data_IF_044764861659
#
_entry.id   IF_044764861659
#
_cell.length_a   1.000
_cell.length_b   1.000
_cell.length_c   1.000
_cell.angle_alpha   90.00
_cell.angle_beta   90.00
_cell.angle_gamma   90.00
#
_symmetry.space_group_name_H-M   'P 1'
#
loop_
_entity.id
_entity.type
_entity.pdbx_description
1 polymer ?
#
# COMPACT_ATOMS: atom_id res chain seq x y z
N UNK A 1 -2.03 5.97 -17.92
CA UNK A 1 -1.37 5.91 -17.17
C UNK A 1 -1.07 6.97 -15.68
N UNK A 2 -1.63 6.45 -14.43
CA UNK A 2 -1.71 7.32 -13.60
C UNK A 2 -0.93 8.55 -13.61
N UNK A 3 -1.50 10.30 -13.03
CA UNK A 3 -0.43 11.09 -12.96
C UNK A 3 -0.69 11.53 -11.53
N UNK A 4 1.05 11.85 -10.85
CA UNK A 4 0.57 12.07 -9.60
C UNK A 4 0.94 14.17 -9.85
N UNK A 5 0.49 15.30 -9.52
CA UNK A 5 0.94 16.61 -9.53
C UNK A 5 0.77 17.15 -8.63
N UNK A 6 1.36 18.42 -8.10
CA UNK A 6 1.02 19.31 -6.49
C UNK A 6 0.34 20.64 -7.91
N UNK A 7 -0.53 21.08 -7.41
CA UNK A 7 -0.91 22.04 -7.82
C UNK A 7 -1.86 22.96 -7.15
N UNK A 8 -1.28 24.10 -6.62
CA UNK A 8 -1.94 25.31 -5.67
C UNK A 8 -1.76 25.05 -4.13
N UNK A 9 -0.58 23.85 -3.62
CA UNK A 9 -0.99 23.35 -2.19
C UNK A 9 -1.24 21.85 -2.22
N UNK A 10 -2.12 21.33 -3.54
CA UNK A 10 -2.50 20.29 -3.19
C UNK A 10 -2.12 19.10 -3.78
N UNK A 11 -2.05 17.87 -3.67
CA UNK A 11 -1.71 16.75 -4.60
C UNK A 11 -2.73 16.70 -5.58
N UNK A 12 -2.79 16.24 -6.85
CA UNK A 12 -3.96 15.76 -7.75
C UNK A 12 -2.89 14.40 -7.94
N UNK A 13 -4.14 13.01 -7.82
CA UNK A 13 -4.04 12.10 -8.39
C UNK A 13 -4.79 12.25 -9.93
N UNK A 14 -4.56 12.08 -11.11
CA UNK A 14 -5.56 11.28 -12.20
C UNK A 14 -5.14 9.82 -11.92
N UNK A 15 -6.54 9.43 -12.23
CA UNK A 15 -7.02 7.91 -12.32
C UNK A 15 -8.09 7.92 -13.71
N UNK A 16 -7.78 7.30 -14.56
CA UNK A 16 -8.55 6.82 -15.25
C UNK A 16 -9.77 5.75 -14.91
N UNK A 17 -10.85 5.34 -15.43
CA UNK A 17 -11.98 4.45 -15.08
C UNK A 17 -11.48 2.83 -14.92
N UNK A 18 -10.88 2.83 -15.61
CA UNK A 18 -10.23 1.27 -15.61
C UNK A 18 -8.84 1.17 -14.39
N UNK A 19 -7.96 2.39 -14.56
CA UNK A 19 -6.78 2.67 -13.52
C UNK A 19 -7.61 2.12 -12.25
N UNK A 20 -8.37 3.25 -11.91
CA UNK A 20 -9.62 3.33 -10.47
C UNK A 20 -9.82 2.05 -10.02
N UNK A 21 -10.45 1.19 -10.79
CA UNK A 21 -10.99 -0.43 -10.69
C UNK A 21 -9.97 -1.15 -10.53
N UNK A 22 -8.61 -1.14 -11.46
CA UNK A 22 -7.43 -1.63 -11.02
C UNK A 22 -7.14 -1.72 -9.63
N UNK A 23 -6.84 -0.70 -8.96
CA UNK A 23 -6.81 -0.09 -7.44
C UNK A 23 -7.75 -0.74 -6.59
N UNK A 24 -9.09 -0.39 -7.28
CA UNK A 24 -9.82 -1.42 -6.32
C UNK A 24 -10.34 -2.34 -6.01
N UNK A 25 -9.86 -3.08 -6.86
CA UNK A 25 -9.52 -4.44 -7.62
C UNK A 25 -8.27 -4.83 -6.69
N UNK A 26 -7.35 -4.52 -6.55
CA UNK A 26 -5.84 -4.73 -5.98
C UNK A 26 -6.43 -4.65 -4.35
N UNK A 27 -7.13 -3.55 -3.93
CA UNK A 27 -7.44 -3.17 -2.58
C UNK A 27 -8.43 -4.56 -2.21
N UNK A 28 -9.32 -5.01 -2.69
CA UNK A 28 -10.27 -5.80 -2.16
C UNK A 28 -9.65 -7.28 -2.29
N UNK A 29 -8.54 -7.73 -3.41
CA UNK A 29 -8.24 -8.98 -3.33
C UNK A 29 -6.88 -8.80 -1.81
N UNK A 30 -6.29 -7.72 -2.11
CA UNK A 30 -5.18 -8.06 -1.19
C UNK A 30 -5.41 -7.00 0.54
N UNK A 31 -5.91 -6.61 1.35
CA UNK A 31 -6.86 -5.95 2.15
C UNK A 31 -6.68 -7.34 2.87
N UNK A 32 -7.30 -8.25 2.51
CA UNK A 32 -7.81 -9.58 3.76
C UNK A 32 -6.37 -10.07 3.97
N UNK A 33 -5.36 -9.98 2.77
CA UNK A 33 -3.90 -10.53 3.26
C UNK A 33 -2.99 -9.33 4.02
N UNK A 34 -3.58 -7.91 4.38
CA UNK A 34 -2.92 -6.86 4.77
C UNK A 34 -3.12 -7.42 6.36
N UNK A 35 -4.36 -7.78 6.62
CA UNK A 35 -4.98 -7.97 8.04
C UNK A 35 -3.96 -9.78 8.54
N UNK A 36 -3.96 -10.47 7.52
CA UNK A 36 -3.31 -11.65 7.89
C UNK A 36 -1.48 -11.50 8.27
N UNK A 37 -1.08 -10.98 6.86
CA UNK A 37 0.67 -11.11 6.85
C UNK A 37 1.38 -10.53 8.42
N UNK A 38 0.73 -9.71 8.54
CA UNK A 38 1.67 -8.83 10.10
C UNK A 38 0.87 -9.02 11.45
N UNK A 39 -0.72 -9.94 11.14
CA UNK A 39 -1.22 -10.51 12.35
C UNK A 39 -0.59 -11.84 12.48
N UNK A 40 0.37 -12.46 12.03
CA UNK A 40 0.43 -13.93 11.71
C UNK A 40 1.75 -14.34 11.71
N UNK A 41 2.91 -13.61 12.74
CA UNK A 41 4.40 -13.67 12.45
C UNK A 41 5.03 -13.17 12.81
N UNK A 42 5.23 -12.15 12.58
CA UNK A 42 6.17 -11.07 12.52
C UNK A 42 6.03 -10.04 14.27
N UNK A 43 6.83 -11.01 14.91
CA UNK A 43 7.45 -10.40 16.69
C UNK A 43 8.25 -9.26 16.30
N UNK A 44 7.10 -7.72 17.60
CA UNK A 44 8.38 -6.95 17.10
C UNK A 44 8.94 -6.93 18.40
N UNK A 45 9.58 -8.16 19.22
CA UNK A 45 10.11 -8.25 20.28
C UNK A 45 10.54 -10.08 20.29
N UNK A 46 11.92 -10.41 20.61
CA UNK A 46 12.07 -11.40 20.72
C UNK A 46 11.58 -12.24 22.23
N UNK A 47 11.95 -11.45 23.33
CA UNK A 47 11.45 -11.58 24.83
C UNK A 47 9.67 -11.22 24.95
N UNK A 48 9.36 -12.71 25.40
CA UNK A 48 8.13 -12.94 25.30
C UNK A 48 7.78 -12.18 26.15
N UNK A 49 7.67 -11.36 26.58
CA UNK A 49 7.12 -10.53 28.33
C UNK A 49 6.23 -9.21 27.62
N UNK A 50 7.77 -8.42 27.02
CA UNK A 50 7.95 -7.60 26.09
C UNK A 50 7.40 -7.72 24.64
N UNK A 51 6.77 -8.76 23.68
CA UNK A 51 6.24 -8.93 23.07
C UNK A 51 4.53 -9.10 23.32
N UNK A 52 4.16 -9.34 24.78
CA UNK A 52 2.84 -9.92 25.16
C UNK A 52 2.30 -8.14 25.21
N UNK A 53 3.19 -7.58 26.05
CA UNK A 53 2.92 -6.53 26.10
C UNK A 53 2.41 -5.33 24.42
N UNK A 54 3.23 -5.57 24.18
CA UNK A 54 3.43 -4.75 22.75
C UNK A 54 2.16 -4.97 21.83
N UNK A 55 1.50 -6.84 21.88
CA UNK A 55 0.78 -7.37 21.28
C UNK A 55 -0.60 -7.23 22.10
N UNK A 56 -0.78 -6.68 23.73
CA UNK A 56 -2.33 -6.06 24.18
C UNK A 56 -1.95 -4.55 24.03
N UNK A 57 -1.15 -3.80 24.01
CA UNK A 57 -1.16 -2.02 23.62
C UNK A 57 -0.87 -1.41 22.63
N UNK A 58 0.18 -1.62 22.11
CA UNK A 58 0.65 -1.35 20.42
C UNK A 58 0.34 -1.65 19.42
N UNK A 59 -0.22 -3.09 19.12
CA UNK A 59 -0.53 -3.84 17.91
C UNK A 59 -1.88 -3.17 17.98
N UNK A 60 -2.92 -3.51 18.42
CA UNK A 60 -4.56 -3.02 17.97
C UNK A 60 -4.37 -1.50 17.50
N UNK A 61 -3.18 -0.48 18.28
CA UNK A 61 -3.64 1.03 17.01
C UNK A 61 -2.53 0.92 15.86
N UNK A 62 -1.82 0.43 15.99
CA UNK A 62 -1.70 -0.60 14.72
C UNK A 62 -2.03 -0.98 13.65
N UNK A 63 -3.23 -1.40 13.98
CA UNK A 63 -3.80 -2.04 13.10
C UNK A 63 -5.22 -1.66 12.62
N UNK A 64 -5.42 -0.82 13.79
CA UNK A 64 -6.80 0.46 13.48
C UNK A 64 -6.04 1.49 12.29
N UNK A 65 -4.56 1.81 12.81
CA UNK A 65 -3.91 2.83 11.57
C UNK A 65 -3.56 2.54 10.07
N UNK A 66 -3.85 1.21 9.87
CA UNK A 66 -3.71 0.76 8.59
C UNK A 66 -5.07 0.50 7.90
N UNK A 67 -6.01 -0.02 8.92
CA UNK A 67 -7.57 -0.09 8.33
C UNK A 67 -7.79 1.35 8.11
N UNK A 68 -7.66 2.25 8.62
CA UNK A 68 -7.85 4.11 8.69
C UNK A 68 -7.12 4.52 7.19
N UNK A 69 -5.93 4.00 7.55
CA UNK A 69 -5.23 4.15 5.47
C UNK A 69 -5.75 3.73 4.75
N UNK A 70 -6.46 2.42 4.56
CA UNK A 70 -6.67 2.04 3.64
C UNK A 70 -8.21 1.59 3.23
N UNK A 71 -9.28 2.97 4.14
CA UNK A 71 -10.26 3.18 4.02
C UNK A 71 -9.98 4.36 3.25
N UNK A 72 -9.51 5.70 3.23
CA UNK A 72 -9.12 6.51 2.97
C UNK A 72 -8.78 6.39 1.20
N UNK A 73 -7.67 5.27 0.94
CA UNK A 73 -7.96 5.48 -0.75
C UNK A 73 -9.14 4.45 -0.85
N UNK A 74 -9.87 3.79 -0.01
CA UNK A 74 -11.07 3.31 -0.78
C UNK A 74 -12.11 4.42 -0.51
N UNK A 75 -12.14 5.33 0.43
CA UNK A 75 -13.16 6.42 -0.23
C UNK A 75 -12.48 7.47 -1.45
N UNK A 76 -11.55 7.54 -1.47
CA UNK A 76 -11.01 8.63 -2.74
C UNK A 76 -10.94 7.72 -4.21
N UNK A 77 -10.82 6.58 -4.18
CA UNK A 77 -11.62 5.46 -5.57
C UNK A 77 -13.18 5.92 -5.30
N UNK A 78 -13.82 5.59 -4.52
CA UNK A 78 -15.02 5.40 -4.82
C UNK A 78 -15.54 6.45 -5.24
N UNK A 79 -14.99 7.85 -5.11
CA UNK A 79 -15.63 9.49 -6.02
C UNK A 79 -16.27 9.41 -6.95
N UNK A 80 -15.63 8.48 -7.81
CA UNK A 80 -15.78 8.41 -9.61
C UNK A 80 -14.91 9.48 -10.11
N UNK A 81 -14.43 10.30 -9.77
CA UNK A 81 -13.68 11.42 -10.30
C UNK A 81 -12.66 10.89 -11.00
N UNK A 82 -12.04 11.32 -12.02
CA UNK A 82 -10.37 10.96 -12.75
C UNK A 82 -9.62 11.93 -12.04
N UNK A 83 -10.14 12.57 -11.27
CA UNK A 83 -8.80 13.49 -10.80
C UNK A 83 -9.54 13.84 -9.44
N UNK A 84 -8.28 13.32 -8.73
CA UNK A 84 -8.68 13.01 -7.36
C UNK A 84 -7.67 14.48 -6.27
N UNK A 85 -7.84 14.96 -5.80
CA UNK A 85 -7.57 16.16 -4.96
C UNK A 85 -7.37 15.54 -3.63
N UNK A 86 -6.09 15.53 -3.37
CA UNK A 86 -5.57 14.82 -1.89
C UNK A 86 -4.69 16.01 -1.11
N UNK A 87 -5.57 16.10 -0.28
CA UNK A 87 -4.30 16.63 0.84
C UNK A 87 -2.89 16.28 0.78
N UNK A 88 -2.41 16.51 1.76
CA UNK A 88 -0.86 15.70 2.49
C UNK A 88 -1.08 14.91 2.78
N UNK A 89 -1.82 15.28 3.78
CA UNK A 89 -2.40 13.81 5.25
C UNK A 89 -3.27 12.79 4.11
N UNK A 90 -4.05 12.95 3.13
CA UNK A 90 -4.32 11.35 2.71
C UNK A 90 -3.28 10.99 1.61
N UNK A 91 -2.32 12.07 1.11
CA UNK A 91 -1.70 11.49 0.35
C UNK A 91 -0.42 10.49 0.86
N UNK A 92 -0.34 10.81 2.28
CA UNK A 92 0.64 9.92 3.30
C UNK A 92 -0.03 8.67 3.46
N UNK A 93 -1.38 8.88 3.79
CA UNK A 93 -2.29 7.34 3.78
C UNK A 93 -2.28 6.71 2.48
N UNK A 94 -1.91 7.27 1.59
CA UNK A 94 -2.02 6.49 0.53
C UNK A 94 -0.76 5.41 0.32
N UNK A 95 0.57 6.41 1.18
CA UNK A 95 1.60 6.06 0.54
C UNK A 95 1.56 4.90 1.35
N UNK A 96 1.13 5.04 2.87
CA UNK A 96 1.11 3.99 3.71
C UNK A 96 0.48 2.30 3.42
N UNK A 97 -0.48 2.91 2.83
CA UNK A 97 -1.57 1.99 2.37
C UNK A 97 -1.12 1.42 1.27
N UNK A 98 -0.31 1.39 0.03
CA UNK A 98 -0.06 1.54 -1.06
C UNK A 98 1.53 0.24 -0.18
N UNK A 99 2.17 0.94 1.17
CA UNK A 99 3.22 0.11 1.30
C UNK A 99 2.62 -1.48 1.95
N UNK A 100 1.56 -1.25 2.25
CA UNK A 100 1.09 -2.25 3.05
C UNK A 100 0.94 -3.64 2.02
N UNK A 101 -0.35 -3.18 0.62
CA UNK A 101 -0.69 -3.68 -0.02
C UNK A 101 0.68 -4.18 -0.82
N UNK A 102 2.40 -3.60 -0.95
CA UNK A 102 3.42 -4.31 -1.97
C UNK A 102 3.49 -4.77 -1.12
N UNK A 103 3.25 -4.73 0.43
CA UNK A 103 4.29 -6.00 1.60
C UNK A 103 3.43 -7.79 1.43
N UNK A 104 2.01 -7.43 1.32
CA UNK A 104 1.12 -8.45 1.19
C UNK A 104 1.33 -8.88 -0.17
N UNK A 105 1.42 -8.41 -1.44
CA UNK A 105 2.20 -9.17 -2.92
C UNK A 105 3.39 -9.39 -2.56
N UNK A 106 4.28 -8.96 -2.02
CA UNK A 106 5.88 -9.53 -1.70
C UNK A 106 5.63 -11.08 -0.88
N UNK A 107 5.12 -10.69 -0.19
CA UNK A 107 4.57 -11.85 0.40
C UNK A 107 4.08 -13.22 -0.16
N UNK A 108 3.22 -12.93 -0.70
CA UNK A 108 2.56 -14.17 -2.17
C UNK A 108 3.56 -14.37 -2.78
N UNK A 109 4.57 -13.65 -3.73
CA UNK A 109 5.81 -13.76 -4.15
C UNK A 109 6.61 -14.34 -3.76
N UNK A 110 6.55 -14.78 -1.76
CA UNK A 110 7.68 -15.28 -1.22
C UNK A 110 8.93 -14.62 -1.52
N UNK A 111 9.23 -13.21 -1.87
CA UNK A 111 9.79 -12.37 -1.51
C UNK A 111 10.17 -11.96 0.64
N UNK A 112 10.95 -12.34 0.54
CA UNK A 112 11.95 -12.03 2.05
C UNK A 112 12.93 -11.35 2.77
N UNK A 113 13.62 -10.84 1.38
CA UNK A 113 15.08 -10.38 1.56
C UNK A 113 15.10 -8.76 0.30
N UNK A 114 15.82 -8.31 0.89
CA UNK A 114 16.07 -6.85 -0.60
C UNK A 114 16.62 -7.10 -1.29
N UNK A 115 17.08 -6.83 -2.86
CA UNK A 115 17.55 -6.99 -3.83
C UNK A 115 16.67 -8.43 -4.81
N UNK A 116 15.42 -7.99 -4.28
CA UNK A 116 14.80 -9.45 -4.85
C UNK A 116 13.93 -9.11 -6.41
N UNK A 117 14.34 -7.74 -7.01
CA UNK A 117 14.28 -7.43 -8.42
C UNK A 117 15.36 -8.26 -8.99
N UNK A 118 17.01 -8.11 -8.99
CA UNK A 118 17.98 -9.04 -9.54
C UNK A 118 17.57 -10.31 -9.59
N UNK A 119 16.91 -11.12 -8.39
CA UNK A 119 16.71 -12.90 -8.43
C UNK A 119 15.58 -13.14 -8.77
N UNK A 120 14.37 -12.33 -9.44
CA UNK A 120 13.01 -12.40 -10.06
C UNK A 120 13.44 -12.84 -11.21
N UNK A 121 12.73 -14.77 -11.07
CA UNK A 121 12.64 -15.63 -12.65
C UNK A 121 11.49 -14.83 -13.13
N UNK A 122 11.58 -15.40 -14.48
CA UNK A 122 10.70 -15.30 -15.34
C UNK A 122 9.35 -15.90 -15.06
N UNK A 123 9.26 -16.76 -14.09
CA UNK A 123 8.18 -17.36 -13.78
C UNK A 123 7.29 -16.51 -12.63
N UNK A 124 7.95 -16.20 -11.78
CA UNK A 124 7.43 -14.74 -10.60
C UNK A 124 7.35 -13.36 -11.22
N UNK A 125 7.79 -13.18 -12.61
CA UNK A 125 7.67 -11.84 -13.52
C UNK A 125 6.32 -12.47 -14.18
N UNK A 126 5.74 -13.39 -14.21
CA UNK A 126 4.37 -13.84 -14.59
C UNK A 126 3.19 -13.59 -13.92
N UNK A 127 3.38 -13.35 -12.76
CA UNK A 127 2.67 -13.36 -11.82
C UNK A 127 2.05 -12.35 -11.53
N UNK A 128 0.44 -12.37 -11.52
CA UNK A 128 -0.29 -10.60 -11.50
C UNK A 128 0.23 -9.89 -10.08
N UNK A 129 0.35 -10.64 -8.98
CA UNK A 129 1.07 -9.86 -7.73
C UNK A 129 2.47 -9.32 -8.05
N UNK A 130 3.26 -9.78 -9.14
CA UNK A 130 4.72 -8.65 -9.27
C UNK A 130 3.82 -7.68 -10.14
N UNK A 131 2.86 -7.63 -11.14
CA UNK A 131 2.62 -6.70 -11.78
C UNK A 131 1.77 -5.33 -10.77
N UNK A 132 0.99 -5.76 -9.87
CA UNK A 132 0.31 -5.62 -8.65
C UNK A 132 1.76 -4.48 -7.98
N UNK A 133 3.34 -5.42 -7.11
CA UNK A 133 3.91 -4.64 -6.89
C UNK A 133 4.82 -3.28 -7.32
N UNK A 134 4.80 -3.54 -8.77
CA UNK A 134 5.60 -2.22 -9.82
C UNK A 134 4.66 -1.39 -9.49
N UNK A 135 3.81 -1.37 -10.09
CA UNK A 135 2.00 -0.25 -10.31
C UNK A 135 2.48 0.46 -9.30
N UNK A 136 1.97 -0.19 -8.16
CA UNK A 136 2.13 0.28 -6.97
C UNK A 136 3.12 1.07 -6.39
N UNK A 137 4.09 0.15 -6.51
CA UNK A 137 5.35 1.43 -6.65
C UNK A 137 6.02 2.10 -6.98
N UNK A 138 5.43 2.33 -8.57
CA UNK A 138 5.48 3.55 -9.42
C UNK A 138 4.71 4.56 -8.64
N UNK A 139 3.26 3.99 -8.38
CA UNK A 139 2.62 5.61 -8.16
C UNK A 139 3.11 5.76 -6.57
N UNK A 140 3.54 4.86 -5.58
CA UNK A 140 4.37 5.30 -4.57
C UNK A 140 5.21 6.51 -4.90
N UNK A 141 5.88 6.67 -5.91
CA UNK A 141 7.48 7.42 -6.39
C UNK A 141 6.76 8.49 -7.01
N UNK A 142 5.71 8.73 -7.84
CA UNK A 142 5.27 9.64 -7.94
C UNK A 142 4.20 10.69 -6.90
N UNK A 143 3.36 10.07 -5.90
CA UNK A 143 3.25 10.77 -4.64
C UNK A 143 4.30 11.22 -4.04
N UNK A 144 5.41 10.55 -3.62
CA UNK A 144 6.42 11.44 -2.83
C UNK A 144 6.95 12.41 -3.65
N UNK A 145 7.93 12.56 -4.94
CA UNK A 145 8.19 13.47 -5.41
C UNK A 145 6.82 14.56 -5.52
N UNK A 146 5.15 14.23 -5.81
CA UNK A 146 4.73 15.55 -5.47
C UNK A 146 4.38 15.97 -3.95
N UNK A 147 5.41 15.08 -2.98
CA UNK A 147 5.18 15.81 -1.75
C UNK A 147 6.26 16.72 -1.49
N UNK A 148 7.61 15.98 -1.84
CA UNK A 148 8.57 16.97 -1.84
C UNK A 148 8.80 18.54 -2.78
N UNK A 149 8.17 18.59 -3.91
CA UNK A 149 8.21 19.49 -4.85
C UNK A 149 7.52 20.56 -4.14
#
# INVERSE_FOLDING_TARGET
MAQVLRRRGRIQMKLDSREREALASILDQLTPRVAGTLSAGRRAYDDPTLQAEYDRWVRPEVEHGREADIDVVRSGLSSGEDTLPLTEAQALCWLRAFNHLRAAAGEILGIDADGWEEQTDAATRARPEFGILIALGWIQEELVAALES
#
